data_IF_884635239528
#
_entry.id   IF_884635239528
#
_cell.length_a   1.000
_cell.length_b   1.000
_cell.length_c   1.000
_cell.angle_alpha   90.00
_cell.angle_beta   90.00
_cell.angle_gamma   90.00
#
_symmetry.space_group_name_H-M   'P 1'
#
loop_
_entity.id
_entity.type
_entity.pdbx_description
1 polymer ?
#
# COMPACT_ATOMS: atom_id res chain seq x y z
N UNK A 1 13.43 -13.15 8.53
CA UNK A 1 13.49 -12.57 7.51
C UNK A 1 13.24 -10.67 7.92
N UNK A 2 14.29 -10.25 7.33
CA UNK A 2 13.94 -8.98 7.31
C UNK A 2 12.56 -8.31 7.38
N UNK A 3 11.93 -7.47 7.35
CA UNK A 3 10.49 -7.22 7.43
C UNK A 3 10.11 -6.63 5.91
N UNK A 4 8.89 -6.67 5.01
CA UNK A 4 8.95 -6.27 3.98
C UNK A 4 9.46 -4.66 3.09
N UNK A 5 9.41 -4.27 4.09
CA UNK A 5 9.85 -2.90 4.07
C UNK A 5 11.51 -2.75 3.62
N UNK A 6 11.88 -3.45 4.48
CA UNK A 6 13.56 -3.54 4.44
C UNK A 6 14.31 -4.55 3.30
N UNK A 7 13.23 -4.77 2.74
CA UNK A 7 14.01 -5.51 1.32
C UNK A 7 13.72 -4.12 0.23
N UNK A 8 12.87 -3.53 0.42
CA UNK A 8 12.58 -2.24 -0.87
C UNK A 8 13.61 -0.72 -0.15
N UNK A 9 14.06 -1.18 1.04
CA UNK A 9 14.48 -0.05 1.15
C UNK A 9 16.05 0.14 2.03
N UNK A 10 16.48 -1.00 2.21
CA UNK A 10 17.92 -1.52 3.01
C UNK A 10 18.63 -2.38 1.77
N UNK A 11 18.35 -2.95 1.35
CA UNK A 11 18.83 -3.79 0.28
C UNK A 11 19.23 -3.49 -1.07
N UNK A 12 20.50 -3.62 -1.93
CA UNK A 12 20.36 -3.19 -3.16
C UNK A 12 20.27 -4.13 -4.21
N UNK A 13 20.19 -5.17 -3.60
CA UNK A 13 19.84 -6.38 -4.21
C UNK A 13 18.78 -6.27 -5.55
N UNK A 14 17.53 -5.46 -5.02
CA UNK A 14 16.43 -5.58 -5.53
C UNK A 14 16.47 -4.86 -6.81
N UNK A 15 17.34 -3.68 -6.38
CA UNK A 15 17.34 -2.39 -7.49
C UNK A 15 18.58 -2.53 -8.64
N UNK A 16 19.59 -3.50 -8.48
CA UNK A 16 20.43 -4.37 -8.97
C UNK A 16 19.88 -5.38 -9.97
N UNK A 17 18.53 -6.44 -9.68
CA UNK A 17 17.94 -6.94 -10.59
C UNK A 17 17.42 -5.94 -11.37
N UNK A 18 16.50 -4.93 -10.96
CA UNK A 18 15.67 -4.14 -11.92
C UNK A 18 16.72 -3.57 -12.90
N UNK A 19 17.74 -3.28 -12.35
CA UNK A 19 18.67 -2.37 -13.60
C UNK A 19 19.65 -3.04 -14.36
N UNK A 20 19.21 -4.57 -14.06
CA UNK A 20 19.68 -5.75 -15.31
C UNK A 20 18.86 -5.71 -16.20
N UNK A 21 17.19 -5.59 -15.96
CA UNK A 21 16.42 -6.11 -16.83
C UNK A 21 16.66 -4.73 -17.73
N UNK A 22 16.31 -3.55 -17.28
CA UNK A 22 16.56 -1.70 -18.26
C UNK A 22 17.64 -2.03 -19.16
N UNK A 23 19.16 -2.64 -18.30
CA UNK A 23 19.58 -2.78 -19.76
C UNK A 23 19.23 -3.32 -21.26
N UNK A 24 18.41 -4.14 -21.40
CA UNK A 24 17.71 -4.78 -22.53
C UNK A 24 16.27 -4.07 -22.79
N UNK A 25 15.95 -2.59 -22.53
CA UNK A 25 14.92 -1.81 -22.70
C UNK A 25 13.69 -2.12 -22.43
N UNK A 26 13.43 -3.09 -21.39
CA UNK A 26 11.95 -3.99 -20.55
C UNK A 26 11.87 -2.86 -19.89
N UNK A 27 10.66 -2.31 -19.88
CA UNK A 27 9.61 -1.26 -19.12
C UNK A 27 8.87 -2.50 -17.81
N UNK A 28 9.68 -2.01 -16.89
CA UNK A 28 9.04 -3.45 -15.35
C UNK A 28 8.04 -2.71 -14.43
N UNK A 29 7.24 -3.34 -15.04
CA UNK A 29 5.93 -3.02 -13.92
C UNK A 29 6.13 -4.47 -12.54
N UNK A 30 5.85 -4.02 -10.90
CA UNK A 30 5.65 -4.61 -9.82
C UNK A 30 4.38 -4.70 -9.33
N UNK A 31 3.95 -6.05 -9.20
CA UNK A 31 2.67 -6.05 -8.47
C UNK A 31 2.83 -6.19 -6.95
N UNK A 32 2.25 -5.28 -6.26
CA UNK A 32 2.15 -5.04 -4.65
C UNK A 32 1.22 -5.76 -4.12
N UNK A 33 1.42 -6.84 -3.45
CA UNK A 33 0.20 -8.04 -2.79
C UNK A 33 0.10 -7.15 -1.35
N UNK A 34 -1.23 -6.61 -1.34
CA UNK A 34 -1.85 -6.33 0.48
C UNK A 34 -2.83 -7.13 0.98
N UNK A 35 -2.44 -7.32 1.93
CA UNK A 35 -3.40 -8.08 2.68
C UNK A 35 -4.66 -7.23 2.69
N UNK A 36 -6.13 -7.60 2.61
CA UNK A 36 -7.46 -6.64 2.39
C UNK A 36 -7.75 -6.66 3.95
N UNK A 37 -7.39 -7.77 4.64
CA UNK A 37 -7.63 -7.19 6.52
C UNK A 37 -7.07 -6.11 6.75
N UNK A 38 -5.97 -5.57 6.01
CA UNK A 38 -5.61 -4.10 6.93
C UNK A 38 -6.44 -3.03 6.48
N UNK A 39 -7.47 -3.14 5.30
CA UNK A 39 -8.63 -1.83 5.06
C UNK A 39 -9.53 -1.96 5.68
N UNK A 40 -9.65 -3.05 6.63
CA UNK A 40 -11.13 -2.39 7.98
C UNK A 40 -10.80 -0.92 8.39
N UNK A 41 -9.37 -1.09 8.45
CA UNK A 41 -8.90 0.38 9.15
C UNK A 41 -8.54 1.22 8.63
N UNK A 42 -8.82 3.03 8.62
CA UNK A 42 -8.60 3.88 7.65
C UNK A 42 -7.18 4.18 7.83
N UNK A 43 -6.81 4.22 9.03
CA UNK A 43 -5.09 4.96 9.27
C UNK A 43 -4.31 3.63 8.91
N UNK A 44 -4.75 2.18 8.64
CA UNK A 44 -3.57 0.82 8.22
C UNK A 44 -3.99 1.25 6.50
N UNK A 45 -4.57 1.50 6.16
CA UNK A 45 -5.14 1.35 4.96
C UNK A 45 -4.23 2.64 3.78
N UNK A 46 -3.81 3.71 4.50
CA UNK A 46 -2.91 4.48 4.21
C UNK A 46 -2.21 4.24 4.60
N UNK A 47 -1.36 3.84 5.77
CA UNK A 47 -0.26 3.57 5.79
C UNK A 47 0.59 2.44 5.07
N UNK A 48 -0.30 1.47 4.33
CA UNK A 48 -0.17 0.64 3.07
C UNK A 48 -0.02 1.72 1.56
N UNK A 49 -0.66 2.23 1.40
CA UNK A 49 -0.49 3.14 0.40
C UNK A 49 0.65 4.36 0.46
N UNK A 50 1.26 4.35 1.56
CA UNK A 50 1.90 5.26 2.06
C UNK A 50 3.39 4.24 1.45
N UNK A 51 3.27 3.39 1.81
CA UNK A 51 4.35 2.17 1.94
C UNK A 51 4.71 2.03 0.73
N UNK A 52 3.70 1.57 -0.07
CA UNK A 52 3.07 1.40 -1.68
C UNK A 52 3.97 2.48 -2.42
N UNK A 53 3.64 3.77 -2.01
CA UNK A 53 4.46 4.73 -2.81
C UNK A 53 5.63 4.68 -2.46
N UNK A 54 6.33 5.11 -1.10
CA UNK A 54 7.92 4.90 -1.06
C UNK A 54 8.47 4.04 -1.73
N UNK A 55 7.82 2.71 -1.83
CA UNK A 55 8.51 1.72 -2.94
C UNK A 55 8.70 1.89 -4.09
N UNK A 56 7.76 2.22 -4.86
CA UNK A 56 7.23 3.38 -6.19
C UNK A 56 8.78 4.37 -6.65
N UNK A 57 8.88 4.80 -5.43
CA UNK A 57 9.64 6.08 -5.10
C UNK A 57 11.73 5.66 -5.38
N UNK A 58 11.51 4.47 -4.21
CA UNK A 58 12.59 4.50 -4.06
C UNK A 58 13.17 3.29 -4.63
N UNK A 59 12.70 2.59 -5.98
CA UNK A 59 12.84 1.17 -6.74
C UNK A 59 12.67 2.14 -8.20
N UNK A 60 11.88 2.85 -8.69
CA UNK A 60 11.96 4.20 -9.45
C UNK A 60 10.96 3.16 -10.69
N UNK A 61 10.12 2.00 -10.05
CA UNK A 61 9.22 1.51 -10.63
C UNK A 61 7.80 1.40 -10.47
N UNK A 62 7.23 1.43 -11.61
CA UNK A 62 5.52 1.58 -11.53
C UNK A 62 4.92 0.48 -10.85
N UNK A 63 4.64 0.00 -9.97
CA UNK A 63 3.43 -0.89 -9.43
C UNK A 63 1.99 -0.82 -9.28
N UNK A 64 1.64 -1.98 -9.55
CA UNK A 64 0.14 -1.88 -9.43
C UNK A 64 -0.42 -2.66 -8.19
N UNK A 65 -0.90 -2.44 -6.95
CA UNK A 65 -1.51 -2.51 -5.82
C UNK A 65 -2.69 -3.53 -6.11
N UNK A 66 -2.69 -4.92 -4.96
CA UNK A 66 -3.52 -5.63 -5.56
C UNK A 66 -3.83 -6.05 -4.13
N UNK A 67 -5.54 -5.67 -3.52
CA UNK A 67 -5.53 -6.24 -2.63
C UNK A 67 -6.06 -7.82 -2.50
N UNK A 68 -5.27 -8.68 -1.64
CA UNK A 68 -5.13 -10.30 -1.52
C UNK A 68 -5.62 -10.47 -0.37
N UNK A 69 -6.66 -11.68 -0.48
CA UNK A 69 -7.16 -12.58 0.24
C UNK A 69 -8.19 -12.02 0.72
N UNK A 70 -9.05 -11.45 -0.31
CA UNK A 70 -10.68 -11.27 0.08
C UNK A 70 -11.55 -11.87 0.33
N UNK A 71 -11.09 -12.82 0.16
CA UNK A 71 -12.25 -14.30 0.98
C UNK A 71 -11.99 -13.94 2.23
N UNK A 72 -11.11 -13.25 2.95
CA UNK A 72 -11.00 -13.75 5.09
C UNK A 72 -11.33 -12.26 5.25
N UNK A 73 -12.49 -11.31 3.98
CA UNK A 73 -12.61 -9.87 4.20
C UNK A 73 -14.04 -10.09 4.95
N UNK A 74 -14.72 -9.99 6.20
CA UNK A 74 -16.30 -9.96 6.64
C UNK A 74 -16.45 -8.32 5.94
N UNK A 75 -17.80 -8.55 4.75
CA UNK A 75 -18.14 -6.89 4.29
C UNK A 75 -18.57 -6.53 5.40
N UNK A 76 -19.41 -6.87 6.57
CA UNK A 76 -19.74 -6.67 7.55
C UNK A 76 -19.36 -5.43 8.54
N UNK A 77 -17.60 -6.06 9.00
CA UNK A 77 -17.09 -5.10 9.41
C UNK A 77 -15.79 -3.96 8.78
N UNK A 78 -17.01 -3.41 7.49
CA UNK A 78 -15.60 -2.74 6.78
C UNK A 78 -16.57 -1.22 6.78
N UNK A 79 -15.89 -0.20 7.46
CA UNK A 79 -15.95 0.98 6.97
C UNK A 79 -16.28 1.47 5.49
N UNK A 80 -15.82 1.32 4.52
CA UNK A 80 -15.98 0.50 3.03
C UNK A 80 -16.82 -0.07 2.25
N UNK A 81 -17.48 0.18 1.10
CA UNK A 81 -18.19 -0.65 0.37
C UNK A 81 -16.46 -1.36 -0.57
N UNK A 82 -16.52 -2.52 -1.02
CA UNK A 82 -14.89 -2.57 -1.98
C UNK A 82 -15.34 -1.90 -2.89
N UNK A 83 -16.48 -1.63 -3.66
CA UNK A 83 -16.58 -1.08 -4.86
C UNK A 83 -15.05 0.54 -3.83
N UNK A 84 -15.15 1.16 -3.34
CA UNK A 84 -14.56 2.50 -2.73
C UNK A 84 -13.29 2.08 -3.04
N UNK A 85 -12.62 0.98 -2.83
CA UNK A 85 -10.98 0.68 -3.50
C UNK A 85 -10.82 0.31 -4.94
N UNK A 86 -11.69 0.21 -5.57
CA UNK A 86 -11.80 0.14 -6.82
C UNK A 86 -11.41 1.23 -7.76
N UNK A 87 -12.24 2.09 -7.11
CA UNK A 87 -12.53 3.60 -7.70
C UNK A 87 -11.11 4.45 -6.69
N UNK A 88 -11.04 5.68 -7.53
CA UNK A 88 -9.82 6.78 -6.95
C UNK A 88 -10.34 6.65 -5.76
N UNK A 89 -10.09 6.92 -4.62
CA UNK A 89 -10.82 6.79 -3.45
C UNK A 89 -10.62 8.72 -3.15
N UNK A 90 -11.86 8.65 -2.30
CA UNK A 90 -12.20 9.97 -1.73
C UNK A 90 -11.65 10.45 -0.67
N UNK A 91 -10.33 10.89 -0.83
CA UNK A 91 -9.66 11.55 0.47
C UNK A 91 -10.27 12.28 1.17
N UNK A 92 -11.25 13.17 0.80
CA UNK A 92 -11.61 13.66 1.94
C UNK A 92 -12.83 12.75 2.97
N UNK A 93 -13.20 11.86 2.19
CA UNK A 93 -14.16 11.38 3.30
C UNK A 93 -12.96 10.02 3.79
N UNK A 94 -12.02 9.89 3.35
CA UNK A 94 -10.76 9.29 4.22
C UNK A 94 -10.56 9.77 5.13
N UNK A 95 -10.46 11.14 5.33
CA UNK A 95 -9.42 12.59 6.28
C UNK A 95 -10.55 12.33 7.46
N UNK A 96 -12.14 12.74 6.69
CA UNK A 96 -13.44 12.45 7.83
C UNK A 96 -13.48 11.61 8.86
N UNK A 97 -13.04 10.20 8.36
CA UNK A 97 -13.00 8.99 9.06
C UNK A 97 -12.25 8.97 9.74
N UNK A 98 -10.93 9.42 9.81
CA UNK A 98 -9.72 10.14 11.00
C UNK A 98 -10.13 10.96 11.95
N UNK A 99 -10.72 11.83 11.38
CA UNK A 99 -11.09 12.73 12.53
C UNK A 99 -12.53 12.19 13.67
N UNK A 100 -13.02 11.56 13.11
CA UNK A 100 -14.31 11.32 13.76
C UNK A 100 -13.33 10.27 14.95
N UNK A 101 -12.05 9.53 14.86
CA UNK A 101 -11.45 8.98 15.52
C UNK A 101 -10.18 9.91 16.59
N UNK A 102 -10.33 10.44 17.34
CA UNK A 102 -9.65 11.05 18.62
C UNK A 102 -7.87 10.55 18.34
N UNK A 103 -7.35 11.18 17.30
CA UNK A 103 -5.98 10.73 17.09
C UNK A 103 -5.11 12.17 17.66
N UNK A 104 -5.69 13.09 17.87
CA UNK A 104 -4.95 14.05 18.85
C UNK A 104 -4.86 14.05 20.29
N UNK A 105 -4.99 12.97 20.98
CA UNK A 105 -4.70 13.05 21.98
C UNK A 105 -3.37 12.32 22.53
N UNK A 106 -2.81 11.79 21.33
CA UNK A 106 -1.64 10.71 22.05
C UNK A 106 -0.29 12.04 21.62
N UNK A 107 -0.50 12.96 21.19
CA UNK A 107 0.49 13.88 20.69
C UNK A 107 0.34 15.43 21.79
N UNK A 108 0.16 15.46 22.68
CA UNK A 108 0.25 16.47 23.72
C UNK A 108 0.10 16.03 25.03
#
# INVERSE_FOLDING_TARGET
>A
MPGQMELYCSDDSIRKIINRFNTVQWQICAICLNDSTHINDPGKFISVILSSLMAMINLEITQINVLSKIDLLSTKDLPFSLDYFEELPNLKYLVDLLDVREVFLLFF
#
